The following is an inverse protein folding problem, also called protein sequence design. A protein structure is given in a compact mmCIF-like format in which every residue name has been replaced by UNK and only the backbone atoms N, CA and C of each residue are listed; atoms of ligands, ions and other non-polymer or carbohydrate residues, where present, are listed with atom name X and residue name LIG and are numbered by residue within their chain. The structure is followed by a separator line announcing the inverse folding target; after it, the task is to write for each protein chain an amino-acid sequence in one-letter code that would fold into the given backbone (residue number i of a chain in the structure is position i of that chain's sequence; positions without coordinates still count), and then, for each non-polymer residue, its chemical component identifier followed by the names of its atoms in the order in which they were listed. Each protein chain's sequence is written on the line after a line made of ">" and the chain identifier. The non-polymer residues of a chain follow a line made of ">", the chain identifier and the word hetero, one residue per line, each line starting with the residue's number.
data_IF_596928174260
#
_entry.id   IF_596928174260
#
_cell.length_a   1.000
_cell.length_b   1.000
_cell.length_c   1.000
_cell.angle_alpha   90.00
_cell.angle_beta   90.00
_cell.angle_gamma   90.00
#
_symmetry.space_group_name_H-M   'P 1'
#
loop_
_entity.id
_entity.type
_entity.pdbx_description
1 polymer ?
#
# COMPACT_ATOMS: atom_id res chain seq x y z
N UNK A 1 11.50 -22.19 19.83
CA UNK A 1 11.51 -21.29 18.82
C UNK A 1 9.76 -19.97 18.86
N UNK A 2 10.31 -18.69 19.91
CA UNK A 2 9.12 -18.19 20.11
C UNK A 2 8.84 -17.52 18.88
N UNK A 3 7.89 -17.30 17.88
CA UNK A 3 8.09 -16.51 16.92
C UNK A 3 7.23 -15.69 16.60
N UNK A 4 8.24 -14.31 16.87
CA UNK A 4 7.83 -13.13 17.11
C UNK A 4 6.32 -12.64 15.81
N UNK A 5 5.57 -11.65 16.91
CA UNK A 5 4.79 -11.30 15.05
C UNK A 5 5.75 -10.24 14.74
N UNK A 6 5.35 -9.96 13.18
CA UNK A 6 6.28 -9.39 12.72
C UNK A 6 5.52 -7.32 12.88
N UNK A 7 6.22 -6.11 12.59
CA UNK A 7 5.27 -5.09 12.44
C UNK A 7 5.08 -5.43 11.32
N UNK A 8 3.47 -4.56 11.20
CA UNK A 8 2.89 -4.40 10.01
C UNK A 8 3.56 -3.65 8.59
N UNK A 9 4.60 -2.71 8.74
CA UNK A 9 4.95 -2.21 8.00
C UNK A 9 5.91 -2.83 7.45
N UNK A 10 6.73 -3.71 8.10
CA UNK A 10 8.06 -4.83 7.74
C UNK A 10 6.97 -5.73 6.81
N UNK A 11 6.13 -6.46 7.45
CA UNK A 11 5.54 -7.54 6.18
C UNK A 11 5.08 -7.01 5.28
N UNK A 12 3.99 -5.84 5.26
CA UNK A 12 3.73 -5.17 3.91
C UNK A 12 5.07 -4.55 3.19
N UNK A 13 5.97 -3.88 3.36
CA UNK A 13 7.19 -3.90 2.54
C UNK A 13 7.73 -5.13 1.78
N UNK A 14 7.88 -6.43 2.64
CA UNK A 14 8.38 -7.27 2.23
C UNK A 14 7.52 -8.22 1.15
N UNK A 15 6.26 -7.69 0.97
CA UNK A 15 5.20 -8.54 0.14
C UNK A 15 5.09 -8.02 -0.79
N UNK A 16 5.66 -6.65 -1.02
CA UNK A 16 5.23 -5.66 -2.29
C UNK A 16 5.93 -5.93 -3.53
N UNK A 17 7.31 -7.06 -3.56
CA UNK A 17 7.65 -7.50 -3.93
C UNK A 17 6.91 -8.88 -4.68
N UNK A 18 6.17 -9.09 -4.59
CA UNK A 18 5.26 -10.49 -5.16
C UNK A 18 4.99 -9.59 -6.49
N UNK A 19 4.44 -10.57 -7.37
CA UNK A 19 4.55 -10.49 -8.72
C UNK A 19 2.74 -10.09 -9.14
N UNK A 20 1.88 -10.65 -8.45
CA UNK A 20 0.92 -10.55 -8.32
C UNK A 20 0.74 -8.62 -7.85
N UNK A 21 0.85 -8.54 -6.30
CA UNK A 21 0.86 -6.98 -6.02
C UNK A 21 1.50 -6.14 -7.30
N UNK A 22 2.62 -6.23 -8.38
CA UNK A 22 3.44 -5.80 -9.09
C UNK A 22 2.57 -5.36 -10.31
N UNK A 23 2.03 -6.12 -10.59
CA UNK A 23 0.70 -6.10 -11.93
C UNK A 23 -0.33 -4.95 -11.73
N UNK A 24 -1.18 -5.45 -10.33
CA UNK A 24 -1.66 -3.97 -9.45
C UNK A 24 -1.16 -2.93 -9.75
N UNK A 25 0.10 -2.63 -9.11
CA UNK A 25 0.79 -1.66 -9.41
C UNK A 25 1.12 -0.62 -10.41
N UNK A 26 1.26 -1.53 -11.58
CA UNK A 26 1.79 -1.43 -12.95
C UNK A 26 0.18 -0.87 -13.63
N UNK A 27 -0.90 -1.86 -13.15
CA UNK A 27 -2.42 -1.36 -14.04
C UNK A 27 -2.91 0.41 -13.43
N UNK A 28 -2.34 0.04 -12.05
CA UNK A 28 -3.09 1.19 -11.21
C UNK A 28 -1.99 2.69 -11.53
N UNK A 29 -1.06 2.12 -12.52
CA UNK A 29 0.23 3.73 -12.66
C UNK A 29 0.71 4.20 -11.49
N UNK A 30 0.62 3.22 -10.50
CA UNK A 30 0.80 4.18 -8.90
C UNK A 30 2.32 4.17 -8.54
N UNK A 31 2.91 4.63 -7.65
CA UNK A 31 4.71 4.31 -7.13
C UNK A 31 3.94 3.16 -5.87
N UNK A 32 5.01 2.24 -5.90
CA UNK A 32 5.01 1.28 -4.73
C UNK A 32 4.53 1.20 -3.29
N UNK A 33 6.07 2.37 -3.06
CA UNK A 33 5.86 3.50 -1.76
C UNK A 33 4.52 4.09 -1.45
N UNK A 34 3.59 4.27 -1.91
CA UNK A 34 2.36 5.10 -2.16
C UNK A 34 1.24 3.98 -1.77
N UNK A 35 1.37 2.82 -2.12
CA UNK A 35 0.52 2.02 -2.16
C UNK A 35 0.26 0.94 -1.21
N UNK A 36 1.54 0.80 -0.71
CA UNK A 36 2.34 0.58 0.82
C UNK A 36 1.42 1.20 1.67
N UNK A 37 2.00 2.52 1.74
CA UNK A 37 1.29 3.65 2.94
C UNK A 37 0.13 3.52 3.10
N UNK A 38 -0.84 3.28 2.22
CA UNK A 38 -1.91 3.01 1.92
C UNK A 38 -2.65 2.16 2.69
N UNK A 39 -1.83 0.73 2.02
CA UNK A 39 -2.24 -0.66 3.13
C UNK A 39 -1.92 -0.90 4.40
N UNK A 40 -0.67 0.09 4.91
CA UNK A 40 -0.81 -0.12 6.00
C UNK A 40 -0.89 1.01 6.66
N UNK A 41 -1.63 2.23 6.94
CA UNK A 41 -2.74 2.86 7.27
C UNK A 41 -3.99 2.38 7.48
N UNK A 42 -4.21 1.71 6.00
CA UNK A 42 -5.41 0.73 6.60
C UNK A 42 -5.68 -0.49 7.49
N UNK A 43 -5.03 -0.92 7.68
CA UNK A 43 -4.77 -2.20 8.72
C UNK A 43 -4.31 -1.39 10.19
N UNK A 44 -3.49 -0.37 10.18
CA UNK A 44 -3.58 0.09 11.68
C UNK A 44 -4.70 0.97 12.11
N UNK A 45 -5.70 1.21 11.04
CA UNK A 45 -7.04 1.93 11.26
C UNK A 45 -7.86 0.94 11.82
N UNK A 46 -7.51 -0.51 11.52
CA UNK A 46 -8.54 -1.60 11.83
C UNK A 46 -7.96 -2.43 12.88
N UNK A 47 -6.97 -1.54 13.77
CA UNK A 47 -5.89 -1.82 15.34
C UNK A 47 -4.98 -2.97 14.32
N UNK A 48 -4.71 -3.04 13.42
CA UNK A 48 -3.76 -4.57 13.27
C UNK A 48 -2.36 -3.50 12.68
N UNK A 49 -1.28 -3.58 14.16
CA UNK A 49 -0.13 -3.10 14.19
C UNK A 49 0.77 -4.07 14.15
N UNK A 50 0.53 -5.46 13.83
CA UNK A 50 1.66 -6.90 13.72
C UNK A 50 0.68 -8.22 13.21
N UNK A 51 1.94 -8.52 12.65
CA UNK A 51 1.33 -10.24 11.70
C UNK A 51 1.97 -10.82 12.36
N UNK A 52 1.37 -12.48 13.58
CA UNK A 52 1.20 -13.83 13.66
C UNK A 52 2.31 -14.37 12.21
N UNK A 53 2.76 -15.00 12.49
CA UNK A 53 4.12 -15.96 11.49
C UNK A 53 2.66 -17.03 10.87
N UNK A 54 1.49 -17.44 11.79
CA UNK A 54 0.36 -18.14 11.72
C UNK A 54 -0.63 -17.71 10.34
N UNK A 55 -0.47 -15.80 10.59
CA UNK A 55 -1.69 -15.65 10.09
C UNK A 55 -1.02 -15.06 8.31
N UNK A 56 0.50 -14.70 8.43
CA UNK A 56 1.00 -14.31 7.04
C UNK A 56 0.54 -14.52 5.95
N UNK A 57 0.57 -15.86 5.50
CA UNK A 57 -0.48 -16.38 4.05
C UNK A 57 -2.10 -16.19 4.08
N UNK A 58 -2.66 -15.56 5.20
CA UNK A 58 -4.22 -15.31 5.00
C UNK A 58 -4.27 -13.48 5.14
N UNK A 59 -3.10 -12.69 5.49
CA UNK A 59 -2.74 -11.60 5.38
C UNK A 59 -2.58 -11.01 4.16
N UNK A 60 -1.82 -12.27 3.51
CA UNK A 60 -0.97 -11.54 2.34
C UNK A 60 -2.23 -12.03 1.41
N UNK A 61 -3.20 -13.05 1.73
CA UNK A 61 -4.16 -13.03 0.49
C UNK A 61 -5.37 -12.04 0.73
N UNK A 62 -5.78 -11.57 2.31
CA UNK A 62 -6.03 -10.05 2.51
C UNK A 62 -5.73 -8.82 1.68
N UNK A 63 -4.69 -9.14 1.45
CA UNK A 63 -4.13 -7.50 0.70
C UNK A 63 -4.39 -7.64 -0.64
N UNK A 64 -4.24 -8.35 -0.97
CA UNK A 64 -5.04 -9.08 -2.77
C UNK A 64 -6.09 -8.41 -2.75
N UNK A 65 -7.21 -9.32 -1.68
CA UNK A 65 -8.25 -9.19 -1.75
C UNK A 65 -8.94 -7.56 -1.62
N UNK A 66 -7.88 -6.95 -0.88
CA UNK A 66 -8.00 -5.39 -0.45
C UNK A 66 -8.16 -5.01 -1.74
N UNK A 67 -6.85 -5.15 -2.46
CA UNK A 67 -6.13 -4.20 -3.54
C UNK A 67 -7.87 -4.67 -4.80
N UNK A 68 -8.19 -5.52 -4.90
CA UNK A 68 -8.94 -6.27 -6.06
C UNK A 68 -10.13 -5.42 -5.72
N UNK A 69 -11.25 -5.41 -5.05
CA UNK A 69 -12.50 -5.47 -4.13
C UNK A 69 -12.81 -4.61 -3.15
N UNK A 70 -12.06 -3.20 -2.47
CA UNK A 70 -11.79 -2.57 -2.07
C UNK A 70 -12.40 -1.14 -2.49
N UNK A 71 -13.38 -0.54 -2.28
CA UNK A 71 -13.57 0.60 -3.17
C UNK A 71 -13.15 1.84 -2.44
N UNK A 72 -12.56 1.64 -0.79
CA UNK A 72 -11.92 2.43 -0.02
C UNK A 72 -10.54 2.61 0.03
N UNK A 73 -9.99 1.57 -0.57
CA UNK A 73 -8.85 1.51 -0.98
C UNK A 73 -8.41 1.96 -2.62
N UNK A 74 -9.14 2.18 -3.26
CA UNK A 74 -9.69 2.32 -4.64
C UNK A 74 -9.98 3.93 -4.52
N UNK A 75 -10.59 4.21 -3.15
CA UNK A 75 -10.82 5.88 -3.12
C UNK A 75 -9.36 6.25 -2.58
N UNK A 76 -9.01 6.20 -1.62
CA UNK A 76 -7.53 6.37 -1.35
C UNK A 76 -6.38 6.64 -2.22
N UNK A 77 -6.36 5.32 -3.31
CA UNK A 77 -5.02 5.45 -4.60
C UNK A 77 -5.75 6.47 -5.26
N UNK A 78 -6.92 6.73 -5.93
CA UNK A 78 -7.44 7.99 -6.65
C UNK A 78 -7.00 9.28 -5.83
N UNK A 79 -6.98 9.60 -4.62
CA UNK A 79 -7.03 10.61 -3.90
C UNK A 79 -5.45 11.00 -3.76
N UNK A 80 -4.39 10.29 -3.55
CA UNK A 80 -2.98 10.06 -3.53
C UNK A 80 -2.78 10.30 -4.93
N UNK A 81 -3.15 9.94 -6.07
CA UNK A 81 -2.63 10.26 -7.42
C UNK A 81 -3.20 11.58 -8.07
N UNK A 82 -4.06 11.98 -7.44
CA UNK A 82 -4.61 13.52 -7.62
C UNK A 82 -3.30 14.42 -7.34
N UNK A 83 -3.40 13.72 -5.65
CA UNK A 83 -2.28 15.06 -5.02
C UNK A 83 -0.59 14.96 -5.35
N UNK A 84 -0.48 13.36 -6.22
CA UNK A 84 1.08 13.49 -6.80
C UNK A 84 1.24 14.34 -7.88
N UNK A 85 -0.24 14.41 -8.53
CA UNK A 85 -0.59 15.20 -10.19
C UNK A 85 -0.29 16.74 -9.96
N UNK A 86 -0.97 17.14 -8.40
CA UNK A 86 -0.51 18.40 -8.30
C UNK A 86 0.68 18.67 -7.98
N UNK A 87 1.23 17.98 -6.90
CA UNK A 87 2.74 18.22 -6.84
C UNK A 87 3.80 18.51 -7.62
N UNK A 88 3.22 17.93 -9.03
CA UNK A 88 4.49 17.65 -10.14
C UNK A 88 3.93 18.95 -10.43
N UNK A 89 2.42 19.65 -10.89
CA UNK A 89 2.35 20.87 -11.59
C UNK A 89 2.93 21.88 -10.92
N UNK A 90 3.18 22.20 -9.38
CA UNK A 90 3.87 23.31 -8.59
C UNK A 90 5.05 22.95 -8.63
N UNK A 91 5.70 22.06 -8.88
CA UNK A 91 7.16 22.18 -8.91
C UNK A 91 7.68 22.24 -10.16
N UNK A 92 6.68 22.60 -11.31
CA UNK A 92 6.56 23.22 -12.97
C UNK A 92 6.72 24.53 -13.06
N UNK A 93 5.70 24.86 -12.13
CA UNK A 93 5.59 26.79 -11.91
C UNK A 93 6.68 27.32 -11.03
N UNK A 94 7.37 26.59 -10.27
CA UNK A 94 8.46 27.57 -9.20
C UNK A 94 9.51 27.44 -10.34
N UNK A 95 10.20 26.39 -11.00
CA UNK A 95 11.55 26.63 -11.70
C UNK A 95 11.18 27.30 -12.91
N UNK A 96 10.49 28.18 -13.19
CA UNK A 96 9.71 29.13 -14.56
C UNK A 96 9.94 30.38 -14.45
N UNK A 97 10.90 30.84 -12.89
CA UNK A 97 11.08 32.32 -13.36
C UNK A 97 12.59 32.68 -13.35
#
# INVERSE_FOLDING_TARGET
>A
MLVEAQPIEIFVSQRFNDKALLAIIEDWRMESEILEKIIVAYFKEMGIFSVPQSLETQMRQTILVLLQNSPEIFTRVRKAQAAEALRRQSRRADNGK
#
